data_IF_283738391362
#
_entry.id   IF_283738391362
#
_cell.length_a   1.000
_cell.length_b   1.000
_cell.length_c   1.000
_cell.angle_alpha   90.00
_cell.angle_beta   90.00
_cell.angle_gamma   90.00
#
_symmetry.space_group_name_H-M   'P 1'
#
loop_
_entity.id
_entity.type
_entity.pdbx_description
1 polymer ?
#
# COMPACT_ATOMS: atom_id res chain seq x y z
N UNK A 1 23.80 32.30 39.80
CA UNK A 1 22.75 31.27 39.50
C UNK A 1 21.33 31.58 38.55
N UNK A 2 21.59 32.11 37.55
CA UNK A 2 20.68 32.84 36.73
C UNK A 2 20.44 31.98 35.06
N UNK A 3 21.87 31.03 34.43
CA UNK A 3 21.59 30.58 33.37
C UNK A 3 20.75 29.19 33.35
N UNK A 4 20.78 29.05 34.73
CA UNK A 4 19.67 27.72 34.61
C UNK A 4 17.84 28.05 34.55
N UNK A 5 17.48 29.34 34.83
CA UNK A 5 16.31 29.58 34.89
C UNK A 5 15.68 29.93 33.34
N UNK A 6 16.79 30.94 32.99
CA UNK A 6 17.03 31.36 31.40
C UNK A 6 16.74 30.27 30.49
N UNK A 7 17.24 29.13 30.67
CA UNK A 7 17.32 28.01 29.83
C UNK A 7 15.44 27.56 30.14
N UNK A 8 15.72 27.19 31.51
CA UNK A 8 13.83 26.81 31.33
C UNK A 8 12.93 27.71 30.61
N UNK A 9 12.91 29.06 30.83
CA UNK A 9 11.75 29.80 30.35
C UNK A 9 11.89 29.82 28.37
N UNK A 10 13.48 29.42 28.25
CA UNK A 10 13.00 29.31 26.73
C UNK A 10 12.74 27.84 26.18
N UNK A 11 13.26 27.09 27.00
CA UNK A 11 12.80 25.49 26.64
C UNK A 11 11.08 25.62 26.90
N UNK A 12 9.83 26.21 27.72
CA UNK A 12 8.90 26.27 27.76
C UNK A 12 8.51 27.01 26.60
N UNK A 13 9.16 28.27 26.11
CA UNK A 13 8.33 29.20 24.88
C UNK A 13 8.60 28.59 23.70
N UNK A 14 9.62 27.57 23.57
CA UNK A 14 9.53 26.70 22.04
C UNK A 14 8.85 25.39 22.30
N UNK A 15 8.54 24.96 23.86
CA UNK A 15 7.52 23.88 23.52
C UNK A 15 6.04 24.39 23.12
N UNK A 16 5.87 25.38 23.59
CA UNK A 16 4.29 26.19 23.27
C UNK A 16 4.40 26.29 21.84
N UNK A 17 5.64 26.63 21.25
CA UNK A 17 5.47 27.04 19.85
C UNK A 17 5.32 25.29 18.61
N UNK A 18 5.65 24.52 19.73
CA UNK A 18 5.21 23.38 18.62
C UNK A 18 3.82 22.64 18.94
N UNK A 19 2.80 23.39 20.22
CA UNK A 19 1.52 23.20 20.26
C UNK A 19 0.69 22.92 19.12
N UNK A 20 0.97 23.67 18.41
CA UNK A 20 0.06 23.64 17.05
C UNK A 20 0.45 22.67 16.21
N UNK A 21 1.92 21.83 15.53
CA UNK A 21 1.76 20.94 14.99
C UNK A 21 1.27 20.06 15.45
N UNK A 22 1.69 19.68 17.57
CA UNK A 22 0.89 18.47 17.66
C UNK A 22 -0.76 18.43 17.52
N UNK A 23 -1.04 19.61 18.13
CA UNK A 23 -2.66 19.56 17.73
C UNK A 23 -3.18 19.13 15.95
N UNK A 24 -2.53 19.69 14.97
CA UNK A 24 -2.63 18.94 13.61
C UNK A 24 -1.89 17.97 13.44
N UNK A 25 -1.05 17.34 14.54
CA UNK A 25 -0.55 16.05 13.85
C UNK A 25 -1.98 15.09 14.41
N UNK A 26 -2.68 15.31 15.40
CA UNK A 26 -3.59 14.67 15.75
C UNK A 26 -4.75 14.59 15.18
N UNK A 27 -5.12 15.51 14.63
CA UNK A 27 -6.53 15.88 13.49
C UNK A 27 -5.99 15.25 12.31
N UNK A 28 -4.85 14.75 11.89
CA UNK A 28 -4.17 14.53 10.36
C UNK A 28 -4.18 12.93 10.59
N UNK A 29 -4.06 12.07 11.79
CA UNK A 29 -3.17 10.89 12.00
C UNK A 29 -4.45 10.23 12.06
N UNK A 30 -4.61 9.44 10.88
CA UNK A 30 -5.42 7.64 11.53
C UNK A 30 -4.61 7.34 12.36
N UNK A 31 -5.15 6.33 13.45
CA UNK A 31 -5.22 6.03 14.91
C UNK A 31 -4.03 4.85 13.97
N UNK A 32 -2.54 4.63 13.81
CA UNK A 32 -1.66 3.77 13.31
C UNK A 32 -1.05 4.01 14.42
N UNK A 33 -0.63 2.69 15.11
CA UNK A 33 0.24 2.66 16.22
C UNK A 33 1.66 2.33 15.33
N UNK A 34 2.59 3.52 15.64
CA UNK A 34 3.72 3.45 14.92
C UNK A 34 5.31 2.43 15.81
N UNK A 35 5.72 1.87 15.27
CA UNK A 35 6.66 1.24 15.42
C UNK A 35 8.28 2.05 14.90
N UNK A 36 8.67 3.03 15.72
CA UNK A 36 9.90 3.43 15.85
C UNK A 36 11.18 2.91 15.01
N UNK A 37 11.64 3.77 13.80
CA UNK A 37 12.99 3.56 13.90
C UNK A 37 12.97 4.24 11.76
N UNK A 38 13.52 5.41 11.78
CA UNK A 38 14.73 5.75 10.75
C UNK A 38 15.41 5.50 9.05
N UNK A 39 15.99 6.52 8.57
CA UNK A 39 15.91 6.44 7.22
C UNK A 39 17.10 5.95 6.18
N UNK A 40 16.76 5.86 5.17
CA UNK A 40 17.44 5.48 3.72
C UNK A 40 17.88 4.47 3.49
N UNK A 41 17.89 4.01 2.03
CA UNK A 41 18.27 3.03 0.83
C UNK A 41 17.20 1.95 0.45
N UNK A 42 17.28 2.06 -0.98
CA UNK A 42 16.49 1.23 -1.69
C UNK A 42 17.32 0.31 -1.66
N UNK A 43 16.71 -0.57 -0.60
CA UNK A 43 16.99 -2.24 -0.72
C UNK A 43 15.81 -3.20 -0.61
N UNK A 44 15.51 -3.99 -1.81
CA UNK A 44 14.60 -4.97 -1.47
C UNK A 44 14.66 -5.39 -0.14
N UNK A 45 13.36 -5.21 0.45
CA UNK A 45 12.97 -5.79 1.84
C UNK A 45 13.62 -7.22 1.93
N UNK A 46 14.20 -7.64 2.76
CA UNK A 46 14.48 -8.78 3.42
C UNK A 46 13.57 -8.76 4.52
N UNK A 47 12.76 -8.88 4.29
CA UNK A 47 11.49 -8.88 5.82
C UNK A 47 11.70 -10.47 6.83
N UNK A 48 12.61 -9.83 7.36
CA UNK A 48 12.92 -10.78 8.34
C UNK A 48 12.31 -10.47 9.65
N UNK A 49 10.82 -9.63 9.56
CA UNK A 49 10.26 -8.99 10.19
C UNK A 49 8.45 -9.84 10.01
N UNK A 50 7.56 -10.04 10.90
CA UNK A 50 6.67 -10.84 10.31
C UNK A 50 5.89 -9.92 8.92
N UNK A 51 5.31 -10.61 7.87
CA UNK A 51 4.92 -9.96 6.95
C UNK A 51 3.40 -9.32 6.97
N UNK A 52 3.77 -8.33 7.00
CA UNK A 52 1.98 -7.42 7.28
C UNK A 52 1.63 -7.17 5.83
N UNK A 53 0.37 -7.69 5.84
CA UNK A 53 -0.66 -7.44 5.04
C UNK A 53 -1.17 -6.17 5.20
N UNK A 54 -0.84 -5.76 4.42
CA UNK A 54 -2.46 -4.54 4.41
C UNK A 54 -3.21 -4.38 3.69
N UNK A 55 -4.58 -4.20 3.42
CA UNK A 55 -5.56 -4.04 2.64
C UNK A 55 -5.62 -2.43 2.38
N UNK A 56 -5.76 -2.20 1.28
CA UNK A 56 -5.71 -1.16 0.48
C UNK A 56 -6.73 -0.85 -0.84
N UNK A 57 -7.65 -0.06 -0.75
CA UNK A 57 -8.76 0.01 -2.04
C UNK A 57 -8.13 0.93 -2.79
N UNK A 58 -7.60 0.21 -4.23
CA UNK A 58 -6.94 1.36 -4.91
C UNK A 58 -8.22 2.15 -5.56
N UNK A 59 -7.74 3.29 -6.31
CA UNK A 59 -8.90 3.93 -7.11
C UNK A 59 -8.81 3.53 -8.63
N UNK A 60 -9.87 3.85 -9.52
CA UNK A 60 -10.15 2.69 -10.76
C UNK A 60 -9.34 2.63 -11.34
N UNK A 61 -7.86 3.68 -11.66
CA UNK A 61 -7.01 3.47 -12.33
C UNK A 61 -5.61 3.57 -11.99
N UNK A 62 -5.62 3.28 -10.31
CA UNK A 62 -4.54 3.03 -9.48
C UNK A 62 -3.84 1.44 -9.41
N UNK A 63 -2.79 1.47 -9.87
CA UNK A 63 -2.11 0.06 -10.28
C UNK A 63 -1.15 -0.53 -8.66
N UNK A 64 -1.19 -0.72 -8.50
CA UNK A 64 -0.57 -1.46 -7.42
C UNK A 64 0.70 -2.81 -8.02
N UNK A 65 1.95 -2.28 -7.33
CA UNK A 65 3.02 -3.63 -8.18
C UNK A 65 2.59 -4.99 -7.41
N UNK A 66 1.89 -5.39 -6.48
CA UNK A 66 1.48 -5.96 -5.96
C UNK A 66 0.24 -5.73 -5.52
N UNK A 67 -0.78 -6.81 -5.49
CA UNK A 67 -1.82 -7.17 -4.78
C UNK A 67 -2.00 -8.93 -4.37
N UNK A 68 -2.49 -8.95 -3.05
CA UNK A 68 -2.58 -10.26 -2.32
C UNK A 68 -4.39 -10.53 -2.86
N UNK A 69 -4.69 -11.42 -3.35
CA UNK A 69 -6.13 -11.48 -3.61
C UNK A 69 -6.07 -13.11 -3.02
N UNK A 70 -7.40 -13.15 -2.42
CA UNK A 70 -8.13 -14.35 -2.13
C UNK A 70 -8.18 -15.27 -3.03
N UNK A 71 -8.18 -16.71 -2.64
CA UNK A 71 -8.66 -17.88 -3.71
C UNK A 71 -9.61 -17.76 -4.20
N UNK A 72 -11.05 -16.66 -3.87
CA UNK A 72 -11.90 -16.84 -4.47
C UNK A 72 -11.62 -15.53 -5.52
N UNK A 73 -11.19 -14.66 -5.02
CA UNK A 73 -10.80 -13.59 -6.07
C UNK A 73 -10.02 -13.74 -7.23
N UNK A 74 -8.79 -14.60 -6.91
CA UNK A 74 -8.09 -15.42 -7.87
C UNK A 74 -9.15 -15.62 -8.95
N UNK A 75 -9.85 -16.93 -8.36
CA UNK A 75 -10.62 -17.71 -9.42
C UNK A 75 -11.74 -16.70 -9.81
N UNK A 76 -12.21 -15.82 -9.30
CA UNK A 76 -13.35 -14.63 -10.31
C UNK A 76 -12.60 -14.10 -11.25
N UNK A 77 -11.48 -13.60 -11.04
CA UNK A 77 -10.43 -12.47 -11.87
C UNK A 77 -9.90 -14.24 -13.14
N UNK A 78 -10.01 -14.86 -12.70
CA UNK A 78 -9.14 -15.75 -14.21
C UNK A 78 -10.80 -16.26 -14.80
N UNK A 79 -11.67 -16.31 -13.84
CA UNK A 79 -12.75 -16.52 -14.57
C UNK A 79 -13.50 -15.75 -16.02
N UNK A 80 -13.57 -14.07 -14.98
CA UNK A 80 -13.39 -13.45 -15.99
C UNK A 80 -12.87 -13.07 -17.47
N UNK A 81 -11.60 -13.42 -17.28
CA UNK A 81 -10.44 -13.19 -18.42
C UNK A 81 -10.84 -14.48 -19.14
N UNK A 82 -10.61 -15.50 -18.92
CA UNK A 82 -10.53 -16.58 -19.77
C UNK A 82 -12.17 -16.99 -20.41
N UNK A 83 -13.03 -16.82 -19.34
CA UNK A 83 -14.29 -17.02 -20.03
C UNK A 83 -15.04 -16.78 -21.33
N UNK A 84 -14.44 -15.21 -21.70
CA UNK A 84 -14.54 -15.06 -22.67
C UNK A 84 -14.02 -15.68 -24.18
N UNK A 85 -12.45 -16.23 -23.79
CA UNK A 85 -11.56 -16.22 -24.63
C UNK A 85 -11.72 -17.80 -24.92
N UNK A 86 -12.43 -18.38 -24.24
CA UNK A 86 -12.86 -19.75 -24.21
C UNK A 86 -14.30 -20.17 -25.29
N UNK A 87 -15.01 -19.02 -24.45
CA UNK A 87 -16.67 -19.03 -24.99
C UNK A 87 -16.20 -18.99 -27.01
N UNK A 88 -15.56 -17.44 -27.30
CA UNK A 88 -14.80 -17.60 -28.60
C UNK A 88 -14.15 -19.08 -28.99
N UNK A 89 -13.36 -19.54 -28.70
CA UNK A 89 -12.35 -20.69 -29.07
C UNK A 89 -13.85 -21.96 -29.34
N UNK A 90 -14.41 -21.76 -28.43
CA UNK A 90 -15.55 -23.13 -28.81
C UNK A 90 -16.48 -22.54 -29.83
N UNK A 91 -16.68 -21.61 -30.11
CA UNK A 91 -17.60 -20.99 -30.89
C UNK A 91 -16.57 -21.19 -32.46
N UNK A 92 -15.68 -21.78 -32.46
CA UNK A 92 -14.66 -21.73 -33.79
C UNK A 92 -15.06 -22.97 -34.86
N UNK A 93 -14.02 -23.42 -35.98
CA UNK A 93 -14.32 -24.17 -36.35
C UNK A 93 -13.05 -24.67 -36.13
N UNK A 94 -12.69 -26.00 -36.26
CA UNK A 94 -11.05 -26.94 -35.91
C UNK A 94 -10.41 -26.24 -36.55
N UNK A 95 -10.46 -25.87 -38.13
CA UNK A 95 -9.22 -24.97 -38.98
C UNK A 95 -8.92 -24.06 -38.01
N UNK A 96 -10.16 -23.34 -37.72
CA UNK A 96 -9.76 -21.57 -37.57
C UNK A 96 -9.12 -21.56 -35.97
N UNK A 97 -9.81 -22.62 -35.02
CA UNK A 97 -9.58 -22.70 -34.20
C UNK A 97 -7.68 -22.90 -33.74
N UNK A 98 -7.53 -23.98 -34.69
CA UNK A 98 -5.80 -24.43 -35.04
C UNK A 98 -5.35 -23.44 -35.41
N UNK A 99 -5.66 -22.70 -36.09
CA UNK A 99 -4.73 -21.42 -36.93
C UNK A 99 -5.01 -19.95 -35.97
N UNK A 100 -5.79 -20.32 -34.50
CA UNK A 100 -5.36 -18.92 -33.72
C UNK A 100 -4.83 -19.60 -32.68
N UNK A 101 -4.86 -20.81 -32.52
CA UNK A 101 -3.63 -21.38 -31.15
C UNK A 101 -2.26 -21.33 -32.14
N UNK A 102 -2.16 -20.88 -33.33
CA UNK A 102 -0.69 -20.84 -33.36
C UNK A 102 0.08 -19.31 -33.90
N UNK A 103 -0.72 -18.70 -33.86
CA UNK A 103 -0.92 -16.86 -34.05
C UNK A 103 0.44 -16.57 -32.74
#
# INVERSE_FOLDING_TARGET
MFVALEIKEDLTSEADALQSIVRMAKLRSPKLKLLNGNEEGIREPDFKGPKQVAYVRLRRNERADHVILSSGEKYSYSKAMLEPLLQHLSDLSSSEFYTELNA
#
